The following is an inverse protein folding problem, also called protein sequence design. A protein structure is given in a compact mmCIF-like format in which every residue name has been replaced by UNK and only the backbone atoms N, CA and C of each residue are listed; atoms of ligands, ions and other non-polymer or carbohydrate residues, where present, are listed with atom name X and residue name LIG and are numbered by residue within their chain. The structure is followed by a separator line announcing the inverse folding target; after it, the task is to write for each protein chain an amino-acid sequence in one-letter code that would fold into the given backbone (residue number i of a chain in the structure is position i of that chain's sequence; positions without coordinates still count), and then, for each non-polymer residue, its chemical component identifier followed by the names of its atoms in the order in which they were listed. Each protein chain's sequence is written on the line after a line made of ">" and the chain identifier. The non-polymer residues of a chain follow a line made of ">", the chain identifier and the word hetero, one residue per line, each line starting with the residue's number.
data_IF_609960672106
#
_entry.id   IF_609960672106
#
_cell.length_a   1.000
_cell.length_b   1.000
_cell.length_c   1.000
_cell.angle_alpha   90.00
_cell.angle_beta   90.00
_cell.angle_gamma   90.00
#
_symmetry.space_group_name_H-M   'P 1'
#
loop_
_entity.id
_entity.type
_entity.pdbx_description
1 polymer ?
#
# COMPACT_ATOMS: atom_id res chain seq x y z
N UNK A 1 -18.22 4.01 -15.56
CA UNK A 1 -18.77 3.79 -14.34
C UNK A 1 -20.61 4.43 -14.34
N UNK A 2 -21.26 3.90 -13.70
CA UNK A 2 -22.80 4.61 -13.66
C UNK A 2 -22.88 5.71 -13.52
N UNK A 3 -24.05 6.49 -14.10
CA UNK A 3 -23.99 8.16 -13.55
C UNK A 3 -24.75 7.82 -12.33
N UNK A 4 -24.09 8.33 -11.14
CA UNK A 4 -24.28 9.26 -9.91
C UNK A 4 -25.77 9.88 -9.78
N UNK A 5 -26.30 9.66 -8.94
CA UNK A 5 -27.77 10.47 -8.77
C UNK A 5 -27.13 11.18 -7.48
N UNK A 6 -26.91 11.14 -6.64
CA UNK A 6 -26.69 11.64 -4.82
C UNK A 6 -25.11 11.34 -4.64
N UNK A 7 -24.63 12.23 -3.63
CA UNK A 7 -23.25 12.37 -3.10
C UNK A 7 -22.89 11.11 -2.83
N UNK A 8 -23.27 10.41 -2.50
CA UNK A 8 -22.79 8.52 -1.71
C UNK A 8 -22.46 7.77 -2.94
N UNK A 9 -23.64 7.56 -3.59
CA UNK A 9 -22.87 7.39 -5.71
C UNK A 9 -21.84 7.70 -6.17
N UNK A 10 -21.58 9.45 -6.37
CA UNK A 10 -20.08 10.06 -6.66
C UNK A 10 -18.97 9.89 -5.38
N UNK A 11 -19.07 9.42 -4.52
CA UNK A 11 -18.34 9.28 -3.78
C UNK A 11 -18.28 7.86 -4.20
N UNK A 12 -18.72 6.75 -3.79
CA UNK A 12 -18.83 5.51 -4.23
C UNK A 12 -17.92 5.48 -6.01
N UNK A 13 -17.86 5.72 -6.83
CA UNK A 13 -17.73 5.97 -7.78
C UNK A 13 -15.84 6.75 -8.07
N UNK A 14 -15.71 7.03 -6.96
CA UNK A 14 -14.50 7.74 -7.25
C UNK A 14 -13.76 6.12 -6.77
N UNK A 15 -12.91 5.87 -7.32
CA UNK A 15 -12.07 4.68 -7.35
C UNK A 15 -11.04 5.08 -7.31
N UNK A 16 -10.52 5.11 -5.55
CA UNK A 16 -9.02 5.72 -5.07
C UNK A 16 -8.39 3.95 -5.86
N UNK A 17 -6.97 4.47 -6.50
CA UNK A 17 -6.65 3.44 -7.17
C UNK A 17 -5.17 3.68 -6.48
N UNK A 18 -4.49 2.65 -6.13
CA UNK A 18 -2.76 2.18 -5.42
C UNK A 18 -1.67 2.92 -6.62
N UNK A 19 -0.60 3.21 -5.87
CA UNK A 19 0.28 4.07 -7.06
C UNK A 19 1.05 2.60 -7.37
N UNK A 20 1.03 2.11 -8.53
CA UNK A 20 1.46 0.40 -9.44
C UNK A 20 2.82 1.21 -10.13
N UNK A 21 3.14 1.96 -10.64
CA UNK A 21 4.92 2.52 -11.57
C UNK A 21 5.74 2.95 -11.02
N UNK A 22 6.88 2.87 -11.59
CA UNK A 22 8.27 3.62 -10.81
C UNK A 22 7.69 5.34 -10.86
N UNK A 23 7.31 5.48 -12.23
CA UNK A 23 7.02 6.99 -12.38
C UNK A 23 5.71 7.65 -11.49
N UNK A 24 4.99 6.81 -11.34
CA UNK A 24 3.52 7.24 -10.06
C UNK A 24 4.29 7.22 -8.38
N UNK A 25 5.39 6.10 -8.60
CA UNK A 25 5.70 6.25 -7.12
C UNK A 25 6.86 7.43 -6.81
N UNK A 26 7.74 7.57 -8.09
CA UNK A 26 8.74 8.47 -8.16
C UNK A 26 7.66 10.00 -8.11
N UNK A 27 6.75 10.33 -8.55
CA UNK A 27 5.93 11.45 -8.53
C UNK A 27 5.39 12.08 -7.14
N UNK A 28 4.70 10.84 -7.19
CA UNK A 28 3.46 10.82 -6.25
C UNK A 28 3.93 10.34 -4.61
N UNK A 29 4.38 9.76 -4.60
CA UNK A 29 4.37 8.99 -3.37
C UNK A 29 5.56 9.66 -2.38
N UNK A 30 4.60 9.79 -0.84
CA UNK A 30 4.67 10.60 0.08
C UNK A 30 5.65 9.51 1.22
N UNK A 31 7.13 9.99 1.15
CA UNK A 31 8.00 9.13 2.28
C UNK A 31 7.33 10.01 3.63
N UNK A 32 7.51 8.85 4.35
CA UNK A 32 7.29 9.05 5.95
C UNK A 32 8.97 9.70 6.53
N UNK A 33 8.76 10.05 7.38
CA UNK A 33 9.58 10.96 7.89
C UNK A 33 10.63 10.17 8.40
N UNK A 34 11.84 10.28 8.41
CA UNK A 34 13.15 9.32 8.78
C UNK A 34 13.11 8.62 9.91
N UNK A 35 12.11 9.31 10.86
CA UNK A 35 12.44 8.69 12.38
C UNK A 35 10.70 8.34 12.71
N UNK A 36 10.14 8.73 11.44
CA UNK A 36 9.17 7.85 11.52
C UNK A 36 8.70 6.44 11.80
N UNK A 37 7.79 5.60 12.85
CA UNK A 37 7.44 4.39 12.35
C UNK A 37 6.92 4.14 10.74
N UNK A 38 7.74 2.81 10.08
CA UNK A 38 7.13 2.12 9.00
C UNK A 38 6.71 1.00 9.07
N UNK A 39 5.31 1.04 9.01
CA UNK A 39 5.07 -0.42 8.92
C UNK A 39 5.71 -1.37 8.10
N UNK A 40 5.98 -0.72 6.63
CA UNK A 40 6.29 -1.60 5.83
C UNK A 40 7.81 -2.33 5.70
N UNK A 41 8.51 -1.14 6.65
CA UNK A 41 9.97 -1.66 6.35
C UNK A 41 9.90 -2.76 8.01
N UNK A 42 8.89 -2.23 8.59
CA UNK A 42 9.07 -3.49 9.90
C UNK A 42 8.48 -4.76 8.97
N UNK A 43 7.39 -4.90 8.25
CA UNK A 43 6.81 -5.81 7.85
C UNK A 43 7.62 -6.50 6.70
N UNK A 44 8.65 -5.56 6.14
CA UNK A 44 9.40 -6.45 5.47
C UNK A 44 10.32 -7.44 5.91
N UNK A 45 11.22 -6.70 7.24
CA UNK A 45 12.12 -7.51 8.02
C UNK A 45 11.64 -8.73 8.72
N UNK A 46 9.99 -8.54 8.93
CA UNK A 46 9.50 -9.82 9.26
C UNK A 46 9.19 -11.24 8.61
N UNK A 47 9.09 -10.43 7.31
CA UNK A 47 9.10 -11.49 6.25
C UNK A 47 10.06 -12.06 6.01
N UNK A 48 11.09 -11.43 5.52
CA UNK A 48 12.38 -11.80 5.40
C UNK A 48 13.53 -12.51 6.14
N UNK A 49 13.31 -12.26 7.24
CA UNK A 49 13.60 -13.55 8.83
C UNK A 49 12.64 -14.20 9.39
N UNK A 50 11.67 -14.52 8.53
CA UNK A 50 10.49 -15.70 8.68
C UNK A 50 10.90 -17.23 9.28
N UNK A 51 10.68 -17.84 10.05
CA UNK A 51 11.05 -18.98 9.88
C UNK A 51 10.10 -20.11 9.11
N UNK A 52 8.83 -19.32 8.89
CA UNK A 52 8.08 -19.96 8.88
C UNK A 52 6.48 -18.92 7.99
N UNK A 53 5.59 -19.20 7.18
CA UNK A 53 4.73 -18.66 6.90
C UNK A 53 3.86 -17.98 7.69
N UNK A 54 3.87 -16.54 7.58
CA UNK A 54 3.20 -15.63 8.81
C UNK A 54 1.72 -15.07 7.90
N UNK A 55 0.78 -15.00 8.78
CA UNK A 55 -0.42 -14.35 8.09
C UNK A 55 -0.58 -12.94 8.76
N UNK A 56 -0.67 -11.54 8.30
CA UNK A 56 -0.79 -10.02 8.26
C UNK A 56 -1.85 -9.59 7.90
N UNK A 57 -2.59 -8.93 8.91
CA UNK A 57 -3.56 -8.09 8.47
C UNK A 57 -3.84 -6.43 8.48
N UNK A 58 -3.85 -6.14 7.35
CA UNK A 58 -3.53 -4.50 6.98
C UNK A 58 -4.92 -3.77 7.58
N UNK A 59 -5.24 -2.59 8.16
CA UNK A 59 -6.18 -1.89 8.81
C UNK A 59 -5.99 -0.72 8.18
N UNK A 60 -7.35 0.19 8.26
CA UNK A 60 -7.68 1.30 7.93
C UNK A 60 -8.14 1.97 6.69
N UNK A 61 -9.04 3.15 6.92
CA UNK A 61 -9.87 3.65 6.17
C UNK A 61 -9.97 3.64 4.73
N UNK A 62 -10.95 3.48 4.00
CA UNK A 62 -10.63 3.47 2.41
C UNK A 62 -9.83 4.28 1.81
N UNK A 63 -9.08 4.29 1.15
CA UNK A 63 -8.05 5.80 0.68
C UNK A 63 -6.97 6.21 1.34
N UNK A 64 -6.86 5.78 2.49
CA UNK A 64 -5.44 5.55 3.33
C UNK A 64 -4.19 5.44 2.80
N UNK A 65 -4.00 5.00 1.66
CA UNK A 65 -2.70 4.09 1.03
C UNK A 65 -1.81 2.61 1.77
N UNK A 66 -3.45 2.22 1.74
CA UNK A 66 -2.64 0.44 1.87
C UNK A 66 -2.25 0.29 0.98
N UNK A 67 -2.80 -0.23 0.10
CA UNK A 67 -2.68 -1.37 -1.07
C UNK A 67 -1.71 -0.60 -2.20
N UNK A 68 -1.01 0.62 -1.65
CA UNK A 68 -0.01 1.66 -1.98
C UNK A 68 1.07 1.37 -1.54
N UNK A 69 1.12 0.88 0.12
CA UNK A 69 2.12 0.54 0.66
C UNK A 69 2.35 -0.78 0.94
N UNK A 70 1.03 -1.90 0.24
CA UNK A 70 1.95 -3.23 -0.14
C UNK A 70 2.42 -3.01 -1.16
N UNK A 71 2.60 -2.87 -2.79
CA UNK A 71 3.05 -2.21 -3.54
C UNK A 71 4.54 -1.85 -3.48
N UNK A 72 5.01 -0.98 -2.47
CA UNK A 72 6.11 -0.59 -2.15
C UNK A 72 6.34 -1.46 -1.53
N UNK A 73 6.12 -2.68 -0.76
CA UNK A 73 6.78 -3.53 0.08
C UNK A 73 6.93 -4.70 -0.94
N UNK A 74 6.03 -5.10 -2.03
CA UNK A 74 6.28 -6.01 -3.63
C UNK A 74 8.06 -5.72 -3.78
N UNK A 75 8.35 -4.54 -4.12
CA UNK A 75 9.29 -3.65 -4.78
C UNK A 75 10.62 -3.62 -3.92
N UNK A 76 10.47 -3.77 -2.17
CA UNK A 76 11.65 -3.55 -1.38
C UNK A 76 11.74 -5.12 -1.09
N UNK A 77 11.15 -6.01 -1.19
CA UNK A 77 12.01 -7.87 -0.93
C UNK A 77 12.23 -7.92 -2.02
N UNK A 78 13.16 -8.79 -1.60
CA UNK A 78 13.97 -9.73 -2.28
C UNK A 78 13.01 -10.64 -3.22
N UNK A 79 12.93 -10.59 -4.10
CA UNK A 79 12.09 -11.69 -4.64
C UNK A 79 12.96 -12.97 -4.92
N UNK A 80 14.02 -12.99 -4.93
CA UNK A 80 15.40 -14.04 -4.96
C UNK A 80 15.57 -15.00 -3.98
N UNK A 81 14.65 -14.49 -2.43
CA UNK A 81 14.40 -15.36 -1.34
C UNK A 81 13.19 -16.54 -1.37
N UNK A 82 12.75 -16.15 -2.41
CA UNK A 82 11.00 -16.76 -2.29
C UNK A 82 10.86 -17.50 -3.95
#
# INVERSE_FOLDING_TARGET
>A
MPKATNLIEAYNNFVVEPLKTEEEFRDFYVERPKNAPSPIEELKDRIENAESAKKYLFLGFRGCGKSTELNMLSRLIDRNKF
#
